data_IF_938762958316
#
_entry.id   IF_938762958316
#
_cell.length_a   1.000
_cell.length_b   1.000
_cell.length_c   1.000
_cell.angle_alpha   90.00
_cell.angle_beta   90.00
_cell.angle_gamma   90.00
#
_symmetry.space_group_name_H-M   'P 1'
#
loop_
_entity.id
_entity.type
_entity.pdbx_description
1 polymer ?
#
# COMPACT_ATOMS: atom_id res chain seq x y z
N UNK A 1 -6.73 7.90 -7.03
CA UNK A 1 -8.26 8.00 -6.75
C UNK A 1 -8.33 6.94 -5.35
N UNK A 2 -9.21 7.26 -4.56
CA UNK A 2 -9.70 6.26 -2.90
C UNK A 2 -11.10 6.01 -3.79
N UNK A 3 -10.94 4.26 -4.03
CA UNK A 3 -12.18 3.38 -3.86
C UNK A 3 -12.72 3.26 -2.89
N UNK A 4 -13.97 2.72 -2.73
CA UNK A 4 -14.45 2.57 -1.59
C UNK A 4 -13.62 1.67 -0.17
N UNK A 5 -13.64 2.04 1.04
CA UNK A 5 -13.37 1.29 2.44
C UNK A 5 -13.70 -0.38 1.58
N UNK A 6 -13.17 -1.31 1.70
CA UNK A 6 -13.29 -2.70 1.78
C UNK A 6 -11.83 -3.74 2.33
N UNK A 7 -12.04 -4.63 2.90
CA UNK A 7 -11.06 -5.47 2.88
C UNK A 7 -10.81 -6.68 2.19
N UNK A 8 -9.45 -7.22 1.73
CA UNK A 8 -9.12 -8.72 1.23
C UNK A 8 -9.55 -9.87 2.39
N UNK A 9 -9.52 -11.04 1.99
CA UNK A 9 -9.98 -12.16 2.49
C UNK A 9 -9.28 -12.18 3.57
N UNK A 10 -7.94 -11.78 3.61
CA UNK A 10 -6.75 -12.00 4.77
C UNK A 10 -7.22 -11.06 5.87
N UNK A 11 -7.84 -9.68 5.78
CA UNK A 11 -8.70 -8.94 6.67
C UNK A 11 -7.72 -7.69 6.81
N UNK A 12 -6.49 -7.35 5.32
CA UNK A 12 -5.78 -6.56 5.66
C UNK A 12 -7.12 -5.56 4.68
N UNK A 13 -6.97 -3.89 4.77
CA UNK A 13 -7.56 -2.45 4.37
C UNK A 13 -7.27 -2.60 2.66
N UNK A 14 -7.90 -2.86 1.59
CA UNK A 14 -7.73 -2.91 0.14
C UNK A 14 -6.78 -2.22 -0.19
N UNK A 15 -6.59 -1.09 0.04
CA UNK A 15 -5.89 -0.51 -1.06
C UNK A 15 -3.80 -0.49 -0.11
N UNK A 16 -4.11 -0.90 1.15
CA UNK A 16 -3.22 -0.99 1.67
C UNK A 16 -2.69 -2.07 1.20
N UNK A 17 -2.87 -3.21 1.50
CA UNK A 17 -2.98 -4.84 0.83
C UNK A 17 -2.37 -4.85 -0.39
N UNK A 18 -3.43 -3.98 -1.66
CA UNK A 18 -2.44 -3.70 -3.09
C UNK A 18 -0.87 -3.41 -3.20
N UNK A 19 -1.19 -1.98 -2.82
CA UNK A 19 -0.32 -0.46 -3.18
C UNK A 19 0.77 -1.09 -2.23
N UNK A 20 0.93 -1.68 -0.78
CA UNK A 20 2.01 -2.19 -0.26
C UNK A 20 2.32 -3.64 0.17
N UNK A 21 1.62 -4.24 1.00
CA UNK A 21 1.67 -5.45 1.39
C UNK A 21 2.03 -6.94 -0.04
N UNK A 22 1.03 -6.13 -1.14
CA UNK A 22 1.50 -6.91 -2.58
C UNK A 22 2.75 -6.68 -3.33
N UNK A 23 3.05 -5.77 -3.25
CA UNK A 23 4.69 -5.10 -3.63
C UNK A 23 5.45 -5.58 -2.64
N UNK A 24 5.73 -5.62 -1.33
CA UNK A 24 6.35 -6.35 -0.74
C UNK A 24 6.61 -7.64 -1.11
N UNK A 25 5.68 -8.55 -0.92
CA UNK A 25 5.08 -10.07 -1.37
C UNK A 25 6.16 -10.53 -2.87
N UNK A 26 6.15 -9.06 -3.55
CA UNK A 26 6.36 -9.44 -5.31
C UNK A 26 8.08 -9.39 -4.95
N UNK A 27 8.32 -8.21 -4.64
CA UNK A 27 9.91 -8.21 -4.41
C UNK A 27 10.32 -9.29 -3.26
N UNK A 28 9.66 -9.61 -2.23
CA UNK A 28 10.36 -10.66 -1.47
C UNK A 28 10.48 -12.19 -1.87
N UNK A 29 9.71 -12.40 -2.74
CA UNK A 29 9.49 -13.54 -3.51
C UNK A 29 10.57 -13.55 -4.86
N UNK A 30 10.62 -12.40 -4.81
CA UNK A 30 11.61 -12.48 -6.51
C UNK A 30 13.25 -11.93 -5.68
N UNK A 31 13.81 -12.16 -4.94
CA UNK A 31 14.69 -11.15 -4.78
C UNK A 31 15.69 -12.37 -4.51
N UNK A 32 15.97 -13.72 -4.30
CA UNK A 32 16.71 -14.48 -4.69
C UNK A 32 16.97 -14.49 -5.96
N UNK A 33 16.34 -14.38 -7.35
CA UNK A 33 16.29 -14.45 -8.54
C UNK A 33 17.23 -13.02 -8.65
N UNK A 34 16.37 -11.38 -8.15
CA UNK A 34 17.13 -10.40 -8.37
C UNK A 34 18.35 -10.53 -8.36
N UNK A 35 18.98 -11.34 -6.95
CA UNK A 35 20.52 -11.09 -6.56
C UNK A 35 20.98 -11.49 -7.52
N UNK A 36 21.24 -12.94 -7.97
CA UNK A 36 21.87 -13.34 -9.44
C UNK A 36 21.57 -12.66 -10.56
N UNK A 37 21.17 -12.05 -10.29
CA UNK A 37 20.81 -11.37 -12.29
C UNK A 37 21.21 -9.92 -12.24
N UNK A 38 22.55 -9.44 -11.11
CA UNK A 38 23.46 -8.13 -11.49
C UNK A 38 23.75 -8.03 -12.61
N UNK A 39 23.70 -6.65 -13.28
CA UNK A 39 22.98 -5.74 -12.35
C UNK A 39 21.05 -5.75 -12.83
N UNK A 40 20.64 -5.86 -11.03
CA UNK A 40 19.31 -5.48 -11.06
C UNK A 40 18.89 -4.05 -10.37
N UNK A 41 17.64 -3.69 -10.88
CA UNK A 41 16.75 -2.87 -9.87
C UNK A 41 15.20 -3.09 -9.66
N UNK A 42 14.57 -2.75 -8.54
CA UNK A 42 13.60 -2.47 -8.30
C UNK A 42 13.19 -1.12 -8.16
N UNK A 43 11.69 -0.70 -9.04
CA UNK A 43 11.64 0.74 -8.89
C UNK A 43 10.01 0.88 -8.38
N UNK A 44 9.75 1.39 -7.04
CA UNK A 44 8.02 1.40 -6.74
C UNK A 44 7.73 2.77 -7.20
N UNK A 45 6.51 2.88 -7.99
CA UNK A 45 5.80 3.52 -8.54
C UNK A 45 4.95 3.88 -7.29
N UNK A 46 4.95 5.53 -6.83
CA UNK A 46 4.15 6.78 -5.84
C UNK A 46 3.49 7.31 -6.52
N UNK A 47 2.61 8.46 -5.67
CA UNK A 47 2.01 9.52 -5.81
C UNK A 47 2.42 10.62 -4.89
N UNK A 48 1.96 11.58 -5.20
CA UNK A 48 2.96 13.33 -4.71
C UNK A 48 2.08 12.79 -3.43
N UNK A 49 1.50 12.25 -3.12
CA UNK A 49 0.19 12.34 -1.49
C UNK A 49 1.41 11.84 -0.60
N UNK A 50 2.37 10.56 -1.06
CA UNK A 50 3.29 10.00 0.14
C UNK A 50 4.20 10.45 0.64
N UNK A 51 4.42 12.27 0.37
CA UNK A 51 4.95 13.51 1.54
C UNK A 51 4.20 13.52 2.50
N UNK A 52 3.04 13.70 2.72
CA UNK A 52 2.28 13.76 3.91
C UNK A 52 2.10 12.86 5.06
N UNK A 53 2.98 11.32 4.30
CA UNK A 53 3.64 10.42 5.29
C UNK A 53 4.43 10.60 6.81
N UNK A 54 3.99 10.66 7.46
CA UNK A 54 4.25 11.12 9.15
C UNK A 54 5.18 9.99 9.84
N UNK A 55 6.52 9.73 10.18
CA UNK A 55 7.22 9.14 10.96
C UNK A 55 6.23 8.23 11.98
N UNK A 56 5.81 9.15 12.69
CA UNK A 56 5.28 8.94 14.09
C UNK A 56 3.66 7.83 13.69
N UNK A 57 3.46 7.79 12.73
CA UNK A 57 2.21 7.00 12.15
C UNK A 57 2.61 5.33 12.43
N UNK A 58 4.39 5.34 11.80
CA UNK A 58 4.96 4.03 11.77
C UNK A 58 5.66 3.85 13.74
N UNK A 59 5.83 4.72 13.88
CA UNK A 59 6.59 4.53 15.64
C UNK A 59 6.01 4.93 16.53
N UNK A 60 4.71 5.16 16.66
CA UNK A 60 4.23 5.22 17.94
C UNK A 60 3.33 3.98 18.38
N UNK A 61 3.57 3.01 18.18
CA UNK A 61 2.21 1.81 17.58
C UNK A 61 0.91 1.94 17.26
N UNK A 62 0.94 2.76 16.58
CA UNK A 62 -1.14 3.00 16.15
C UNK A 62 -1.03 1.92 15.29
N UNK A 63 -1.93 1.61 14.32
CA UNK A 63 -2.38 0.65 13.68
C UNK A 63 -1.87 1.47 12.17
N UNK A 64 -1.04 0.98 11.46
CA UNK A 64 -0.31 1.73 10.20
C UNK A 64 -1.51 1.53 9.04
N UNK A 65 -2.63 0.63 9.34
CA UNK A 65 -3.49 0.59 8.01
C UNK A 65 -4.86 0.91 8.65
N UNK A 66 -5.48 1.17 7.99
CA UNK A 66 -7.31 1.90 8.42
C UNK A 66 -7.71 -0.24 8.72
N UNK A 67 -8.30 0.48 9.63
CA UNK A 67 -9.34 -0.89 10.31
C UNK A 67 -10.69 -0.38 10.32
N UNK A 68 -11.20 0.90 9.80
CA UNK A 68 -12.45 0.73 9.46
C UNK A 68 -12.86 1.61 8.65
N UNK A 69 -13.87 1.76 8.01
CA UNK A 69 -14.24 2.83 6.79
C UNK A 69 -15.20 4.08 7.76
N UNK A 70 -14.56 4.38 9.03
CA UNK A 70 -14.74 5.73 9.64
C UNK A 70 -13.50 6.84 8.81
N UNK A 71 -14.26 7.81 8.70
CA UNK A 71 -13.34 9.17 7.91
C UNK A 71 -12.74 8.70 6.99
N UNK A 72 -13.44 7.71 6.59
CA UNK A 72 -12.81 7.15 4.84
C UNK A 72 -13.80 8.21 3.92
N UNK A 73 -13.24 8.92 2.81
CA UNK A 73 -13.82 9.49 1.94
C UNK A 73 -13.35 9.18 0.45
N UNK A 74 -14.39 7.94 -0.16
CA UNK A 74 -13.42 7.99 -1.21
C UNK A 74 -13.76 9.21 -2.55
N UNK A 75 -13.19 9.18 -3.46
CA UNK A 75 -13.41 10.81 -4.19
C UNK A 75 -15.09 9.91 -5.00
N UNK A 76 -15.61 10.55 -4.87
CA UNK A 76 -16.86 10.53 -6.08
C UNK A 76 -16.26 10.50 -7.27
N UNK A 77 -16.48 9.55 -8.08
CA UNK A 77 -16.20 9.21 -9.17
C UNK A 77 -17.70 9.08 -9.93
N UNK A 78 -18.00 10.72 -10.18
CA UNK A 78 -19.73 11.19 -10.86
C UNK A 78 -19.61 10.08 -12.12
N UNK A 79 -20.87 8.78 -12.33
CA UNK A 79 -21.06 8.57 -13.56
C UNK A 79 -21.23 9.25 -14.59
N UNK A 80 -20.59 8.67 -15.56
CA UNK A 80 -20.37 9.31 -17.15
C UNK A 80 -21.92 8.97 -17.78
#
# INVERSE_FOLDING_TARGET
>A
MAVPYAQTVDGNERQFAVNHLGHFALTATLFPMLKRSTPSRVVNVSSIAHKQAKLEHFTSGSSIMRLSDEGYNPIEVSPL
#
